data_IF_783271832557
#
_entry.id   IF_783271832557
#
_cell.length_a   1.000
_cell.length_b   1.000
_cell.length_c   1.000
_cell.angle_alpha   90.00
_cell.angle_beta   90.00
_cell.angle_gamma   90.00
#
_symmetry.space_group_name_H-M   'P 1'
#
loop_
_entity.id
_entity.type
_entity.pdbx_description
1 polymer ?
#
# COMPACT_ATOMS: atom_id res chain seq x y z
N UNK A 1 16.24 4.83 4.37
CA UNK A 1 16.19 3.98 3.35
C UNK A 1 16.98 2.51 3.86
N UNK A 2 16.43 0.96 4.08
CA UNK A 2 17.30 -0.23 4.57
C UNK A 2 18.49 -0.43 3.73
N UNK A 3 19.43 -0.96 4.26
CA UNK A 3 20.75 -1.32 3.35
C UNK A 3 20.79 -1.90 2.08
N UNK A 4 19.56 -3.21 1.60
CA UNK A 4 18.66 -3.58 1.40
C UNK A 4 18.55 -3.05 0.09
N UNK A 5 18.15 -1.94 0.10
CA UNK A 5 17.32 -0.96 -1.06
C UNK A 5 18.33 0.36 -1.28
N UNK A 6 19.76 -0.08 -0.93
CA UNK A 6 20.41 1.33 -1.50
C UNK A 6 20.56 1.43 -2.83
N UNK A 7 20.55 2.61 -3.51
CA UNK A 7 20.36 2.46 -5.02
C UNK A 7 21.55 2.97 -5.25
N UNK A 8 22.71 2.91 -4.96
CA UNK A 8 24.10 3.29 -5.25
C UNK A 8 24.82 2.57 -6.43
N UNK A 9 24.12 1.36 -6.77
CA UNK A 9 24.73 0.13 -7.42
C UNK A 9 23.36 0.79 -8.59
N UNK A 10 22.86 0.23 -8.45
CA UNK A 10 21.52 0.65 -9.76
C UNK A 10 21.90 1.60 -10.51
N UNK A 11 21.89 2.94 -9.81
CA UNK A 11 22.05 4.37 -10.33
C UNK A 11 23.48 4.57 -10.89
N UNK A 12 24.38 3.80 -10.65
CA UNK A 12 25.82 3.84 -11.00
C UNK A 12 25.66 2.56 -12.56
N UNK A 13 25.45 1.82 -12.04
CA UNK A 13 25.21 0.47 -13.33
C UNK A 13 24.13 1.00 -14.70
N UNK A 14 23.34 1.72 -13.97
CA UNK A 14 21.82 1.45 -15.57
C UNK A 14 21.86 3.03 -15.60
N UNK A 15 22.79 3.84 -15.03
CA UNK A 15 22.89 5.21 -15.93
C UNK A 15 21.60 6.03 -15.37
N UNK A 16 20.96 5.66 -14.41
CA UNK A 16 19.78 5.99 -13.68
C UNK A 16 20.02 7.25 -12.19
N UNK A 17 18.42 7.80 -12.28
CA UNK A 17 18.42 8.56 -10.93
C UNK A 17 17.38 7.31 -10.08
N UNK A 18 18.03 7.21 -8.96
CA UNK A 18 16.98 6.13 -8.15
C UNK A 18 16.16 6.96 -6.93
N UNK A 19 15.34 6.90 -6.58
CA UNK A 19 14.12 7.79 -6.04
C UNK A 19 13.72 6.28 -4.91
N UNK A 20 14.10 6.72 -3.98
CA UNK A 20 13.05 5.61 -2.62
C UNK A 20 12.46 6.48 -1.59
N UNK A 21 10.73 6.58 -1.74
CA UNK A 21 10.18 7.35 -0.75
C UNK A 21 10.33 6.05 -0.04
N UNK A 22 9.29 6.96 1.69
CA UNK A 22 8.63 6.59 2.77
C UNK A 22 7.14 7.06 2.34
N UNK A 23 6.04 5.87 3.41
CA UNK A 23 4.88 6.00 3.45
C UNK A 23 4.34 5.48 4.85
N UNK A 24 3.34 5.85 5.07
CA UNK A 24 2.97 5.47 6.03
C UNK A 24 2.16 3.92 6.16
N UNK A 25 3.04 2.93 6.84
CA UNK A 25 1.83 1.72 7.29
C UNK A 25 1.15 0.97 8.18
N UNK A 26 0.88 -0.04 8.28
CA UNK A 26 -0.45 -0.67 9.15
C UNK A 26 -1.30 0.19 9.65
N UNK A 27 -1.95 0.29 10.88
CA UNK A 27 -2.94 1.22 11.33
C UNK A 27 -2.39 2.83 11.05
N UNK A 28 -1.01 3.36 10.74
CA UNK A 28 -0.68 4.88 10.34
C UNK A 28 -1.63 5.29 9.11
N UNK A 29 -1.23 4.04 8.09
CA UNK A 29 -1.74 4.14 6.91
C UNK A 29 -2.85 3.57 6.29
N UNK A 30 -3.59 2.92 6.83
CA UNK A 30 -4.24 1.63 6.14
C UNK A 30 -5.46 1.91 6.76
N UNK A 31 -5.86 2.12 8.17
CA UNK A 31 -6.79 2.04 8.95
C UNK A 31 -7.95 2.67 8.43
N UNK A 32 -9.18 2.00 8.13
CA UNK A 32 -10.70 2.56 7.12
C UNK A 32 -11.52 2.42 7.87
N UNK A 33 -12.30 3.39 8.53
CA UNK A 33 -13.93 3.46 9.36
C UNK A 33 -15.01 4.13 8.13
N UNK A 34 -14.55 3.64 7.13
CA UNK A 34 -15.98 4.55 6.09
C UNK A 34 -16.11 6.06 6.62
N UNK A 35 -15.55 6.93 6.56
CA UNK A 35 -15.95 8.12 6.94
C UNK A 35 -14.50 8.76 6.27
N UNK A 36 -14.60 10.37 6.26
CA UNK A 36 -13.74 11.38 5.89
C UNK A 36 -12.43 11.54 6.78
N UNK A 37 -13.19 11.29 7.72
CA UNK A 37 -11.62 11.94 9.31
C UNK A 37 -10.68 10.32 8.58
N UNK A 38 -11.53 9.32 8.60
CA UNK A 38 -10.48 7.85 8.57
C UNK A 38 -10.86 7.24 7.40
N UNK A 39 -10.27 7.60 6.24
CA UNK A 39 -10.60 7.54 4.70
C UNK A 39 -10.55 6.20 4.05
N UNK A 40 -9.22 5.82 4.84
CA UNK A 40 -7.98 4.73 4.04
C UNK A 40 -7.24 5.07 3.37
N UNK A 41 -6.62 4.53 2.92
CA UNK A 41 -5.67 4.50 1.68
C UNK A 41 -4.65 6.02 1.55
N UNK A 42 -4.40 6.09 3.14
CA UNK A 42 -3.22 7.35 3.71
C UNK A 42 -1.73 7.42 3.58
N UNK A 43 -1.20 5.72 2.93
CA UNK A 43 -0.13 5.16 2.45
C UNK A 43 -0.24 5.46 1.33
N UNK A 44 -1.21 5.28 0.07
CA UNK A 44 -1.21 5.44 -0.70
C UNK A 44 -1.06 6.69 -1.43
N UNK A 45 -2.06 8.17 -0.83
CA UNK A 45 -1.81 9.60 -0.68
C UNK A 45 0.10 9.87 -0.33
N UNK A 46 0.23 9.19 1.00
CA UNK A 46 1.96 9.74 0.55
C UNK A 46 2.66 9.46 -0.49
N UNK A 47 2.42 8.43 -1.37
CA UNK A 47 3.26 7.65 -2.17
C UNK A 47 2.84 8.43 -3.22
N UNK A 48 1.64 8.71 -3.62
CA UNK A 48 1.36 10.06 -4.84
C UNK A 48 2.02 11.38 -4.05
N UNK A 49 1.40 11.94 -3.49
CA UNK A 49 2.75 13.30 -2.85
C UNK A 49 3.97 13.11 -3.27
N UNK A 50 4.75 11.73 -2.80
CA UNK A 50 5.76 11.89 -3.07
C UNK A 50 6.33 11.47 -4.92
N UNK A 51 5.06 11.11 -6.16
CA UNK A 51 5.19 10.88 -7.13
C UNK A 51 5.00 12.91 -7.34
N UNK A 52 4.08 13.41 -7.40
CA UNK A 52 3.85 14.74 -7.24
C UNK A 52 5.08 15.14 -7.23
N UNK A 53 6.08 15.37 -6.10
CA UNK A 53 7.43 15.69 -5.85
C UNK A 53 8.25 15.51 -6.96
N UNK A 54 8.27 14.46 -7.13
CA UNK A 54 9.07 13.40 -8.57
C UNK A 54 9.14 14.28 -9.85
N UNK A 55 7.93 14.65 -9.95
CA UNK A 55 7.42 14.95 -11.30
C UNK A 55 7.99 17.27 -10.97
N UNK A 56 7.60 17.42 -10.05
CA UNK A 56 7.68 18.58 -9.80
C UNK A 56 9.51 18.64 -9.84
N UNK A 57 10.40 18.03 -9.50
CA UNK A 57 11.22 18.38 -8.62
C UNK A 57 12.67 17.97 -9.70
N UNK A 58 12.60 16.31 -10.00
CA UNK A 58 13.58 15.45 -10.29
C UNK A 58 14.57 16.15 -11.59
N UNK A 59 14.06 16.87 -12.66
CA UNK A 59 14.65 17.52 -13.53
C UNK A 59 15.86 18.42 -12.78
N UNK A 60 15.90 19.13 -11.74
CA UNK A 60 16.66 19.79 -10.79
C UNK A 60 17.52 18.81 -10.37
N UNK A 61 18.01 17.18 -10.21
CA UNK A 61 18.73 16.84 -9.94
C UNK A 61 19.05 16.11 -11.53
N UNK A 62 18.79 16.27 -12.61
CA UNK A 62 19.25 15.94 -14.09
C UNK A 62 18.31 14.43 -14.35
N UNK A 63 17.07 14.37 -13.90
CA UNK A 63 16.13 13.78 -14.23
C UNK A 63 15.00 13.80 -15.22
N UNK A 64 14.58 13.17 -16.02
CA UNK A 64 13.25 13.38 -16.89
C UNK A 64 11.73 13.34 -16.44
N UNK A 65 11.17 13.97 -15.86
CA UNK A 65 9.88 13.77 -15.38
C UNK A 65 8.71 13.11 -16.28
N UNK A 66 9.12 12.96 -17.83
CA UNK A 66 8.10 12.23 -18.75
C UNK A 66 8.87 11.00 -19.25
N UNK A 67 9.88 10.33 -18.24
CA UNK A 67 10.36 9.33 -18.24
C UNK A 67 10.58 8.39 -16.72
N UNK A 68 9.93 8.38 -16.08
CA UNK A 68 9.67 7.82 -14.71
C UNK A 68 9.17 6.86 -14.51
N UNK A 69 9.57 5.36 -14.17
CA UNK A 69 9.45 4.24 -13.75
C UNK A 69 9.11 3.76 -12.21
N UNK A 70 7.90 3.48 -11.70
CA UNK A 70 7.70 2.83 -10.44
C UNK A 70 8.66 1.51 -10.89
N UNK A 71 9.16 1.10 -9.64
CA UNK A 71 9.37 -0.44 -9.40
C UNK A 71 9.16 -0.75 -7.77
N UNK A 72 8.64 -1.72 -7.43
CA UNK A 72 8.26 -2.55 -6.07
C UNK A 72 8.48 -3.71 -6.24
N UNK A 73 8.65 -3.62 -4.73
CA UNK A 73 8.09 -5.60 -4.77
C UNK A 73 7.08 -5.95 -3.64
N UNK A 74 6.12 -6.75 -3.05
CA UNK A 74 5.13 -7.29 -2.40
C UNK A 74 4.33 -6.44 -2.26
N UNK A 75 4.13 -6.00 -1.54
CA UNK A 75 3.25 -4.72 -0.62
C UNK A 75 3.57 -3.35 -1.84
N UNK A 76 5.06 -3.09 -2.34
CA UNK A 76 4.82 -1.97 -3.14
C UNK A 76 4.44 -2.38 -4.64
N UNK A 77 4.99 -3.25 -4.47
CA UNK A 77 4.05 -4.16 -6.19
C UNK A 77 2.81 -4.08 -6.09
N UNK A 78 1.84 -4.17 -4.94
CA UNK A 78 0.46 -4.31 -4.66
C UNK A 78 0.20 -2.17 -4.68
N UNK A 79 0.75 -1.16 -4.35
CA UNK A 79 0.58 -0.64 -4.20
C UNK A 79 1.23 0.62 -5.60
N UNK A 80 1.75 -0.06 -6.65
CA UNK A 80 1.95 -0.03 -7.53
C UNK A 80 0.74 -0.22 -8.55
N UNK A 81 -0.10 -1.66 -8.56
CA UNK A 81 -1.28 -1.42 -9.28
C UNK A 81 -2.16 -0.14 -8.38
N UNK A 82 -2.44 -0.17 -7.49
CA UNK A 82 -3.14 0.74 -7.15
C UNK A 82 -3.03 2.16 -7.47
N UNK A 83 -1.49 2.83 -7.99
CA UNK A 83 -1.24 3.91 -8.58
C UNK A 83 -1.98 3.07 -10.12
N UNK A 84 -1.77 2.16 -10.73
CA UNK A 84 -2.11 1.92 -12.53
C UNK A 84 -3.70 2.35 -12.52
N UNK A 85 -4.40 2.20 -11.25
CA UNK A 85 -5.82 2.47 -11.56
C UNK A 85 -6.29 3.63 -11.16
N UNK A 86 -5.73 4.41 -9.85
CA UNK A 86 -5.73 5.73 -9.60
C UNK A 86 -5.98 7.08 -10.81
N UNK A 87 -6.79 7.43 -11.24
CA UNK A 87 -6.78 8.49 -12.04
C UNK A 87 -5.98 9.44 -11.64
N UNK A 88 -5.86 10.04 -10.65
CA UNK A 88 -5.16 10.65 -9.81
C UNK A 88 -3.62 10.49 -10.21
N UNK A 89 -3.10 8.98 -10.23
CA UNK A 89 -1.99 8.88 -10.36
C UNK A 89 -1.47 8.52 -11.12
N UNK A 90 -2.16 8.08 -12.48
CA UNK A 90 -1.56 7.15 -13.14
C UNK A 90 -0.74 8.00 -14.52
N UNK A 91 -0.66 9.38 -14.90
CA UNK A 91 -0.07 10.23 -15.18
C UNK A 91 1.15 10.94 -14.68
N UNK A 92 1.38 10.15 -13.50
CA UNK A 92 2.61 10.50 -12.89
C UNK A 92 3.89 9.74 -12.55
N UNK A 93 3.80 8.55 -14.04
CA UNK A 93 4.86 7.45 -14.24
C UNK A 93 4.43 7.08 -15.32
N UNK A 94 5.42 6.59 -16.00
CA UNK A 94 5.48 5.71 -17.88
C UNK A 94 5.17 4.63 -17.70
N UNK A 95 6.13 3.86 -16.37
CA UNK A 95 6.62 2.57 -16.65
C UNK A 95 6.42 2.26 -15.66
N UNK A 96 5.92 0.62 -15.18
CA UNK A 96 5.96 -0.01 -14.09
C UNK A 96 6.81 -1.42 -13.93
N UNK A 97 7.19 -1.95 -13.08
CA UNK A 97 8.31 -3.16 -12.71
C UNK A 97 7.07 -3.44 -11.30
N UNK A 98 7.01 -4.79 -11.46
CA UNK A 98 6.61 -5.48 -10.30
C UNK A 98 6.89 -6.80 -10.02
N UNK A 99 7.27 -6.94 -8.51
CA UNK A 99 8.27 -7.94 -8.07
C UNK A 99 7.75 -8.82 -7.23
N UNK A 100 6.64 -10.02 -7.50
CA UNK A 100 6.25 -10.62 -6.20
C UNK A 100 4.62 -9.69 -5.73
N UNK A 101 4.16 -9.52 -6.74
CA UNK A 101 2.24 -9.01 -6.80
C UNK A 101 1.83 -9.32 -7.65
N UNK A 102 0.56 -9.72 -7.61
CA UNK A 102 0.06 -9.70 -9.03
C UNK A 102 -1.23 -8.30 -8.36
N UNK A 103 -2.67 -8.41 -9.10
CA UNK A 103 -3.42 -7.12 -9.19
C UNK A 103 -4.57 -8.14 -8.59
N UNK A 104 -4.98 -9.55 -8.43
CA UNK A 104 -5.82 -10.33 -7.32
C UNK A 104 -5.14 -11.32 -6.74
N UNK A 105 -3.83 -10.13 -5.72
CA UNK A 105 -3.47 -10.79 -4.06
C UNK A 105 -4.31 -10.53 -3.38
N UNK A 106 -4.67 -11.28 -2.90
CA UNK A 106 -5.89 -11.57 -1.93
C UNK A 106 -5.14 -10.86 -0.54
N UNK A 107 -3.81 -10.30 -0.16
CA UNK A 107 -3.50 -9.74 0.95
C UNK A 107 -3.52 -8.78 1.24
N UNK A 108 -2.91 -8.39 -0.61
CA UNK A 108 -3.36 -6.45 -0.55
C UNK A 108 -4.30 -5.83 -0.90
N UNK A 109 -5.54 -6.10 -1.31
CA UNK A 109 -6.43 -5.43 -1.29
C UNK A 109 -7.81 -5.69 -0.76
N UNK A 110 -8.51 -5.40 -0.04
CA UNK A 110 -9.94 -5.88 0.15
C UNK A 110 -11.01 -5.38 0.50
N UNK A 111 -12.04 -5.34 0.17
CA UNK A 111 -13.38 -4.80 -0.04
C UNK A 111 -13.87 -3.93 1.54
N UNK A 112 -14.59 -2.87 1.05
CA UNK A 112 -14.81 -1.48 2.51
C UNK A 112 -15.58 -2.46 3.52
N UNK A 113 -16.25 -3.59 3.26
CA UNK A 113 -16.91 -4.18 4.42
C UNK A 113 -15.79 -4.82 5.32
N UNK A 114 -14.83 -5.81 4.59
CA UNK A 114 -13.91 -6.56 5.16
C UNK A 114 -12.83 -5.31 6.46
N UNK A 115 -12.65 -4.10 5.18
CA UNK A 115 -11.59 -3.13 5.52
C UNK A 115 -12.13 -2.61 7.23
N UNK A 116 -13.47 -1.81 7.40
CA UNK A 116 -13.73 -1.31 8.20
C UNK A 116 -14.15 -2.56 9.77
N UNK A 117 -14.66 -3.40 9.27
CA UNK A 117 -14.63 -5.02 10.34
C UNK A 117 -13.63 -4.93 10.97
N UNK A 118 -12.24 -5.36 10.15
CA UNK A 118 -10.80 -5.09 10.82
C UNK A 118 -10.73 -3.57 11.70
N UNK A 119 -10.83 -2.99 10.90
CA UNK A 119 -10.45 -1.58 11.91
C UNK A 119 -11.07 -1.18 12.75
N UNK A 120 -12.65 -1.77 13.04
CA UNK A 120 -12.52 -1.72 14.15
C UNK A 120 -12.74 -2.86 14.83
N UNK A 121 -12.33 -4.32 14.48
CA UNK A 121 -11.68 -4.96 15.97
C UNK A 121 -10.40 -4.53 16.22
N UNK A 122 -9.42 -4.19 15.14
CA UNK A 122 -7.92 -3.05 15.92
C UNK A 122 -8.90 -2.26 17.18
N UNK A 123 -9.48 -1.49 16.88
CA UNK A 123 -9.97 -0.08 17.64
C UNK A 123 -10.32 -1.10 19.17
N UNK A 124 -11.22 -2.03 19.03
CA UNK A 124 -11.48 -2.91 20.12
C UNK A 124 -10.22 -3.59 20.97
N UNK A 125 -9.48 -3.83 19.94
CA UNK A 125 -7.76 -4.27 21.19
C UNK A 125 -7.10 -3.15 21.90
N UNK A 126 -7.47 -1.64 21.77
CA UNK A 126 -6.73 -0.54 22.23
C UNK A 126 -8.35 -0.02 23.26
N UNK A 127 -9.36 -0.78 23.41
CA UNK A 127 -10.43 -0.04 24.26
C UNK A 127 -10.74 1.21 23.65
N UNK A 128 -10.79 1.27 22.10
CA UNK A 128 -11.18 2.29 21.32
C UNK A 128 -12.40 2.75 20.86
N UNK A 129 -13.14 1.34 21.09
CA UNK A 129 -14.64 0.82 19.86
C UNK A 129 -15.25 1.57 20.25
N UNK A 130 -15.83 2.76 19.45
CA UNK A 130 -17.32 3.48 19.83
C UNK A 130 -18.00 3.80 18.93
N UNK A 131 -19.59 3.94 18.71
CA UNK A 131 -20.11 4.19 17.51
C UNK A 131 -19.99 5.49 16.91
N UNK A 132 -19.39 6.59 17.49
CA UNK A 132 -18.98 7.56 16.39
C UNK A 132 -17.39 7.27 16.40
N UNK A 133 -17.73 7.75 14.89
CA UNK A 133 -15.87 7.48 14.10
C UNK A 133 -15.29 8.66 14.73
N UNK A 134 -15.31 9.53 14.72
CA UNK A 134 -15.00 10.59 15.39
C UNK A 134 -14.23 10.43 16.49
N UNK A 135 -15.54 9.61 17.42
CA UNK A 135 -14.48 9.49 19.43
C UNK A 135 -13.62 8.18 18.90
N UNK A 136 -13.80 7.14 17.87
CA UNK A 136 -12.67 6.33 17.53
C UNK A 136 -11.43 6.77 17.23
N UNK A 137 -11.46 7.64 16.60
CA UNK A 137 -10.20 8.08 15.97
C UNK A 137 -9.45 9.02 16.94
N UNK A 138 -10.13 9.75 17.92
CA UNK A 138 -9.93 10.61 18.53
C UNK A 138 -8.86 9.69 19.67
N UNK A 139 -9.48 8.41 20.32
CA UNK A 139 -9.07 7.93 21.39
C UNK A 139 -8.01 6.75 20.67
N UNK A 140 -7.72 6.46 19.41
CA UNK A 140 -6.54 5.84 18.67
C UNK A 140 -5.37 6.50 18.36
N UNK A 141 -5.93 8.02 18.13
CA UNK A 141 -4.69 9.04 18.08
C UNK A 141 -4.12 9.65 19.98
N UNK A 142 -4.77 9.15 21.03
CA UNK A 142 -4.31 9.55 22.13
C UNK A 142 -3.60 8.26 22.14
N UNK A 143 -3.45 6.83 21.53
CA UNK A 143 -2.32 5.76 21.89
C UNK A 143 -1.30 6.43 21.60
N UNK A 144 -0.32 5.52 22.16
CA UNK A 144 1.60 5.63 21.88
C UNK A 144 1.22 4.60 20.43
N UNK A 145 2.55 4.80 19.62
CA UNK A 145 2.64 4.28 18.63
C UNK A 145 2.99 3.07 19.08
N UNK A 146 3.68 2.72 19.88
CA UNK A 146 3.93 1.26 20.34
C UNK A 146 2.76 0.92 20.82
N UNK A 147 1.60 0.95 20.99
CA UNK A 147 0.49 0.56 21.56
C UNK A 147 -0.10 0.14 20.10
N UNK A 148 -0.41 0.84 19.18
CA UNK A 148 -1.09 1.08 17.94
C UNK A 148 -0.12 -0.47 17.46
N UNK A 149 1.37 -0.03 17.34
CA UNK A 149 1.88 -1.50 16.59
C UNK A 149 1.35 -2.58 17.50
N UNK A 150 1.81 -2.97 18.69
CA UNK A 150 1.74 -3.67 19.80
C UNK A 150 0.06 -4.63 19.39
N UNK A 151 -1.22 -3.68 19.08
CA UNK A 151 -2.36 -4.39 18.64
C UNK A 151 -2.47 -4.46 17.44
N UNK A 152 -2.11 -4.17 16.52
CA UNK A 152 -2.21 -4.24 15.06
C UNK A 152 -2.12 -5.95 14.69
N UNK A 153 -1.18 -6.78 15.50
CA UNK A 153 -1.17 -8.00 14.84
C UNK A 153 -2.07 -9.01 15.67
N UNK A 154 -2.63 -8.20 16.45
CA UNK A 154 -3.97 -9.23 17.59
C UNK A 154 -5.64 -8.87 16.45
N UNK A 155 -5.51 -8.33 15.58
CA UNK A 155 -6.67 -8.78 14.67
C UNK A 155 -6.41 -10.01 13.97
N UNK A 156 -7.42 -10.69 13.94
CA UNK A 156 -7.47 -12.29 13.55
C UNK A 156 -7.65 -11.86 12.00
N UNK A 157 -6.78 -12.76 11.55
CA UNK A 157 -6.77 -12.84 10.37
C UNK A 157 -6.23 -14.08 10.04
N UNK A 158 -6.60 -14.94 8.41
CA UNK A 158 -6.42 -15.96 7.89
C UNK A 158 -4.79 -16.46 7.75
N UNK A 159 -4.27 -17.54 7.11
CA UNK A 159 -2.90 -17.50 6.58
C UNK A 159 -2.97 -16.66 5.38
N UNK A 160 -1.69 -15.91 5.62
CA UNK A 160 -1.68 -15.10 4.28
C UNK A 160 -1.91 -13.80 4.06
N UNK A 161 -2.86 -13.30 4.95
CA UNK A 161 -3.81 -12.18 5.61
C UNK A 161 -3.09 -11.08 6.55
N UNK A 162 -3.13 -10.03 5.97
CA UNK A 162 -2.83 -8.75 6.81
C UNK A 162 -3.73 -7.80 7.54
N UNK A 163 -3.81 -7.25 8.37
CA UNK A 163 -4.97 -6.49 9.37
C UNK A 163 -5.49 -5.65 8.58
N UNK A 164 -4.37 -4.25 8.22
CA UNK A 164 -5.04 -3.13 7.86
C UNK A 164 -4.26 -2.86 6.49
N UNK A 165 -4.77 -2.91 5.39
CA UNK A 165 -4.14 -2.88 4.04
C UNK A 165 -5.13 -2.23 2.97
N UNK A 166 -4.15 -2.17 1.64
CA UNK A 166 -5.32 -1.26 0.71
C UNK A 166 -6.72 -1.66 0.74
N UNK A 167 -7.88 -0.40 0.90
CA UNK A 167 -9.49 -0.90 0.34
C UNK A 167 -9.28 -0.06 -0.72
N UNK A 168 -10.30 -1.31 -1.75
CA UNK A 168 -10.80 -1.32 -2.95
C UNK A 168 -11.35 0.53 -3.18
N UNK A 169 -12.01 0.52 -1.80
CA UNK A 169 -12.68 1.94 -2.26
C UNK A 169 -12.58 2.88 -1.00
N UNK A 170 -12.02 3.66 -1.10
CA UNK A 170 -11.83 4.84 -0.08
C UNK A 170 -12.85 5.61 0.09
N UNK A 171 -12.64 6.93 0.96
CA UNK A 171 -13.04 8.11 1.24
C UNK A 171 -11.99 9.31 0.79
N UNK A 172 -10.81 8.95 0.74
CA UNK A 172 -9.74 9.90 0.35
C UNK A 172 -9.47 11.06 -0.76
N UNK A 173 -10.58 9.94 -1.64
CA UNK A 173 -10.17 10.13 -3.11
C UNK A 173 -8.72 9.71 -3.75
N UNK A 174 -8.34 8.65 -3.34
CA UNK A 174 -7.15 7.92 -4.09
C UNK A 174 -8.15 7.27 -5.05
N UNK A 175 -8.86 6.68 -4.78
CA UNK A 175 -9.61 5.95 -6.15
C UNK A 175 -11.03 6.66 -5.89
N UNK A 176 -11.48 6.39 -7.60
CA UNK A 176 -12.55 7.13 -8.07
C UNK A 176 -13.79 6.53 -8.33
N UNK A 177 -13.42 5.25 -8.52
CA UNK A 177 -14.12 4.11 -8.58
C UNK A 177 -13.72 2.73 -8.03
N UNK A 178 -14.40 2.07 -7.42
CA UNK A 178 -13.62 0.67 -6.76
C UNK A 178 -12.66 -0.20 -7.66
N UNK A 179 -11.26 -0.30 -7.10
CA UNK A 179 -10.17 -0.52 -7.58
C UNK A 179 -10.12 -1.98 -8.46
N UNK A 180 -10.76 -2.83 -7.88
CA UNK A 180 -11.30 -4.20 -8.32
C UNK A 180 -11.89 -3.73 -9.60
N UNK A 181 -12.81 -3.36 -9.51
CA UNK A 181 -13.92 -2.86 -10.96
C UNK A 181 -13.00 -2.27 -11.67
N UNK A 182 -12.26 -1.12 -11.52
CA UNK A 182 -11.56 -0.16 -12.42
C UNK A 182 -10.78 -1.55 -13.05
N UNK A 183 -9.99 -2.26 -12.22
CA UNK A 183 -8.62 -2.73 -13.08
C UNK A 183 -9.66 -4.00 -14.20
N UNK A 184 -10.82 -4.57 -13.74
CA UNK A 184 -11.67 -5.87 -14.83
C UNK A 184 -12.26 -4.79 -15.73
N UNK A 185 -12.61 -3.51 -15.83
CA UNK A 185 -13.13 -2.72 -16.75
C UNK A 185 -11.82 -2.18 -17.55
N UNK A 186 -10.62 -2.62 -17.45
CA UNK A 186 -9.27 -2.01 -17.41
C UNK A 186 -9.32 -0.46 -17.94
N UNK A 187 -9.66 0.19 -16.79
CA UNK A 187 -9.72 1.88 -16.35
C UNK A 187 -8.29 2.16 -15.81
N UNK A 188 -7.75 2.42 -16.86
CA UNK A 188 -5.76 2.63 -16.97
C UNK A 188 -5.29 2.80 -18.03
N UNK A 189 -4.22 3.56 -17.82
CA UNK A 189 -3.55 4.02 -19.15
C UNK A 189 -3.42 3.25 -20.49
N UNK A 190 -3.54 3.08 -21.61
CA UNK A 190 -3.54 2.33 -22.81
C UNK A 190 -2.29 2.27 -22.85
N UNK A 191 -1.20 0.95 -23.24
CA UNK A 191 -0.35 0.78 -23.73
C UNK A 191 1.08 1.08 -22.51
N UNK A 192 0.60 0.82 -21.14
CA UNK A 192 1.42 0.40 -19.92
C UNK A 192 2.57 -0.25 -20.41
N UNK A 193 3.59 0.22 -19.95
CA UNK A 193 4.35 -1.18 -20.52
C UNK A 193 4.86 -1.59 -18.71
N UNK A 194 4.74 -2.99 -18.86
CA UNK A 194 5.13 -3.73 -17.60
C UNK A 194 5.94 -4.72 -17.66
N UNK A 195 6.73 -4.81 -16.76
CA UNK A 195 8.08 -5.73 -16.68
C UNK A 195 7.26 -6.13 -15.32
N UNK A 196 7.24 -7.67 -15.12
CA UNK A 196 6.23 -8.43 -14.13
C UNK A 196 6.98 -10.10 -13.51
N UNK A 197 7.36 -10.33 -12.51
CA UNK A 197 8.05 -11.34 -12.33
C UNK A 197 7.53 -11.89 -10.82
N UNK A 198 7.91 -13.30 -10.33
CA UNK A 198 8.00 -13.92 -9.47
C UNK A 198 9.13 -14.72 -9.09
N UNK A 199 9.25 -15.05 -7.58
CA UNK A 199 10.47 -15.78 -7.17
C UNK A 199 10.08 -17.21 -7.16
N UNK A 200 10.73 -18.59 -7.34
CA UNK A 200 10.79 -19.69 -7.37
C UNK A 200 9.68 -20.34 -6.39
N UNK A 201 10.49 -19.78 -4.86
CA UNK A 201 9.50 -19.92 -3.60
C UNK A 201 8.78 -19.42 -2.45
N UNK A 202 8.25 -18.10 -3.35
CA UNK A 202 7.55 -17.32 -2.68
C UNK A 202 6.66 -17.24 -0.93
N UNK A 203 6.26 -18.46 -1.49
CA UNK A 203 5.73 -19.18 0.39
C UNK A 203 6.61 -19.79 0.88
N UNK A 204 7.89 -19.91 1.11
CA UNK A 204 8.71 -20.53 1.78
C UNK A 204 8.97 -19.35 3.25
N UNK A 205 9.55 -18.41 2.81
CA UNK A 205 9.47 -17.30 4.07
C UNK A 205 8.04 -17.41 5.10
N UNK A 206 6.98 -17.42 4.51
CA UNK A 206 6.21 -17.09 5.17
C UNK A 206 5.70 -18.86 6.24
N UNK A 207 5.68 -19.49 5.07
CA UNK A 207 6.09 -21.21 6.34
C UNK A 207 6.42 -21.01 7.43
N UNK A 208 7.45 -20.46 7.67
CA UNK A 208 8.14 -20.63 9.27
C UNK A 208 7.41 -19.78 9.75
N UNK A 209 7.10 -19.11 9.51
CA UNK A 209 5.80 -17.81 10.76
C UNK A 209 4.40 -18.77 10.91
N UNK A 210 4.15 -19.26 9.90
CA UNK A 210 2.67 -19.77 9.99
C UNK A 210 2.23 -21.48 10.43
N UNK A 211 3.34 -21.95 9.72
CA UNK A 211 3.13 -23.62 9.75
C UNK A 211 3.48 -24.24 10.90
N UNK A 212 4.13 -23.62 12.31
CA UNK A 212 3.83 -23.72 13.83
C UNK A 212 2.60 -24.53 14.26
N UNK A 213 1.24 -22.77 14.01
CA UNK A 213 0.10 -23.00 14.39
C UNK A 213 -0.42 -24.07 13.73
N UNK A 214 -0.30 -24.53 12.82
CA UNK A 214 -1.24 -25.99 11.77
C UNK A 214 -1.09 -27.39 12.26
N UNK A 215 0.20 -27.47 13.13
CA UNK A 215 0.99 -28.56 13.71
C UNK A 215 1.10 -28.73 15.24
N UNK A 216 0.16 -27.81 15.64
CA UNK A 216 0.37 -27.91 17.27
C UNK A 216 -0.80 -29.23 17.80
#
# INVERSE_FOLDING_TARGET
SLDVYNGKVLAAKGNVIVVNINYRVGSFGFLFLDDDEVPGNVGLLDQRLALHWVQENIAAFGGDPNNVCLFGESAGAAAIFAHVVSEKSRDLFHRVIVQSSSMDTPWAVVDPVTAKARSEEFAAQLDCKQSNVAEMAACLRDKTPEDLNSAYWNVAVRFMEFPLVIVSKDHGGFFTTDAIDAWKRKDFKPNLQILIGTDADEGSYWAIYYLPDYYK
#
